data_IF_561882792898
#
_entry.id   IF_561882792898
#
_cell.length_a   1.000
_cell.length_b   1.000
_cell.length_c   1.000
_cell.angle_alpha   90.00
_cell.angle_beta   90.00
_cell.angle_gamma   90.00
#
_symmetry.space_group_name_H-M   'P 1'
#
loop_
_entity.id
_entity.type
_entity.pdbx_description
1 polymer ?
#
# COMPACT_ATOMS: atom_id res chain seq x y z
N UNK A 1 40.36 -25.31 2.55
CA UNK A 1 39.54 -24.07 1.71
C UNK A 1 38.91 -24.29 0.73
N UNK A 2 37.49 -25.38 0.70
CA UNK A 2 37.33 -26.05 -0.69
C UNK A 2 35.84 -25.03 -0.75
N UNK A 3 36.02 -24.47 -1.62
CA UNK A 3 35.10 -23.27 -2.28
C UNK A 3 33.55 -24.35 -2.39
N UNK A 4 32.51 -23.86 -1.71
CA UNK A 4 31.10 -24.32 -2.32
C UNK A 4 30.71 -24.16 -3.94
N UNK A 5 30.06 -24.73 -4.19
CA UNK A 5 30.08 -24.50 -5.85
C UNK A 5 28.31 -23.67 -5.73
N UNK A 6 28.26 -23.34 -6.46
CA UNK A 6 27.07 -22.60 -7.01
C UNK A 6 25.65 -23.17 -7.24
N UNK A 7 25.85 -24.40 -7.23
CA UNK A 7 24.73 -25.46 -7.29
C UNK A 7 24.02 -25.74 -5.80
N UNK A 8 24.83 -25.72 -4.40
CA UNK A 8 24.64 -25.48 -3.21
C UNK A 8 23.61 -24.60 -2.95
N UNK A 9 23.99 -23.55 -3.25
CA UNK A 9 23.22 -21.97 -3.61
C UNK A 9 21.60 -21.89 -3.91
N UNK A 10 21.09 -22.95 -5.11
CA UNK A 10 19.67 -23.23 -5.34
C UNK A 10 18.89 -24.11 -4.82
N UNK A 11 19.55 -24.78 -3.79
CA UNK A 11 19.26 -25.71 -2.97
C UNK A 11 17.89 -25.27 -1.44
N UNK A 12 18.34 -24.51 -0.81
CA UNK A 12 17.82 -24.13 -0.28
C UNK A 12 16.53 -22.70 -0.37
N UNK A 13 16.47 -22.50 -1.61
CA UNK A 13 14.64 -21.86 -1.64
C UNK A 13 13.64 -22.84 -1.23
N UNK A 14 13.44 -22.33 -0.42
CA UNK A 14 11.91 -23.65 0.31
C UNK A 14 11.10 -23.11 -0.74
N UNK A 15 10.06 -23.56 -1.65
CA UNK A 15 9.69 -24.06 -2.68
C UNK A 15 8.50 -23.26 -1.80
N UNK A 16 7.75 -22.12 -2.24
CA UNK A 16 6.57 -21.43 -1.68
C UNK A 16 5.49 -22.31 -1.45
N UNK A 17 5.59 -23.41 -1.78
CA UNK A 17 4.25 -24.36 -1.97
C UNK A 17 4.36 -24.98 -0.57
N UNK A 18 5.49 -24.90 -0.03
CA UNK A 18 5.63 -25.78 1.79
C UNK A 18 5.26 -25.08 2.57
N UNK A 19 5.23 -23.79 2.50
CA UNK A 19 4.58 -22.64 3.61
C UNK A 19 3.04 -22.77 3.84
N UNK A 20 2.54 -23.10 5.19
CA UNK A 20 1.07 -22.91 5.87
C UNK A 20 0.71 -21.49 5.23
N UNK A 21 -0.52 -21.24 4.51
CA UNK A 21 -1.21 -20.06 4.36
C UNK A 21 -1.34 -19.01 5.84
N UNK A 22 -1.35 -18.05 5.72
CA UNK A 22 -1.29 -17.15 6.83
C UNK A 22 -1.19 -15.84 6.33
N UNK A 23 -1.68 -14.61 7.23
CA UNK A 23 -1.76 -12.84 7.29
C UNK A 23 -1.00 -12.89 8.47
N UNK A 24 -0.22 -11.62 8.61
CA UNK A 24 0.31 -11.35 9.85
C UNK A 24 -0.40 -10.14 9.67
N UNK A 25 -0.45 -9.12 10.75
CA UNK A 25 -0.73 -7.54 11.18
C UNK A 25 -0.11 -7.35 11.81
N UNK A 26 0.94 -6.13 11.95
CA UNK A 26 1.53 -5.48 13.03
C UNK A 26 1.18 -4.01 13.20
N UNK A 27 0.96 -3.33 13.87
CA UNK A 27 1.29 -2.07 14.39
C UNK A 27 2.45 -2.06 15.61
N UNK A 28 3.32 -1.56 14.53
CA UNK A 28 4.86 -1.33 15.34
C UNK A 28 5.15 -0.07 16.73
N UNK A 29 4.03 0.72 16.64
CA UNK A 29 3.80 2.06 17.23
C UNK A 29 3.26 1.59 18.69
N UNK A 30 2.56 0.16 18.77
CA UNK A 30 1.91 -0.51 19.71
C UNK A 30 2.55 -1.49 19.76
N UNK A 31 3.41 -2.21 19.13
CA UNK A 31 3.48 -3.82 19.09
C UNK A 31 2.49 -4.44 19.27
N UNK A 32 1.51 -4.24 18.97
CA UNK A 32 -0.14 -5.61 18.48
C UNK A 32 0.30 -6.32 17.26
N UNK A 33 0.04 -7.42 17.32
CA UNK A 33 0.33 -8.73 16.06
C UNK A 33 -1.27 -9.38 16.07
N UNK A 34 -2.07 -9.36 14.81
CA UNK A 34 -2.96 -10.03 14.32
C UNK A 34 -2.47 -10.87 13.52
N UNK A 35 -2.71 -12.13 14.08
CA UNK A 35 -2.49 -13.39 12.77
C UNK A 35 -4.15 -14.03 12.30
N UNK A 36 -3.52 -14.69 11.07
CA UNK A 36 -4.84 -14.98 10.81
C UNK A 36 -3.80 -16.54 10.36
N UNK A 37 -4.29 -17.62 10.41
CA UNK A 37 -3.25 -18.93 9.60
C UNK A 37 -4.59 -20.10 9.29
N UNK A 38 -4.32 -20.92 8.96
CA UNK A 38 -5.08 -22.10 8.36
C UNK A 38 -6.39 -21.42 7.95
N UNK A 39 -6.63 -20.91 6.80
CA UNK A 39 -7.38 -20.57 6.30
C UNK A 39 -8.90 -21.77 5.57
N UNK A 40 -9.83 -21.56 6.37
CA UNK A 40 -11.12 -22.36 5.23
C UNK A 40 -11.29 -22.40 3.99
N UNK A 41 -10.77 -21.31 3.06
CA UNK A 41 -11.15 -20.86 2.00
C UNK A 41 -10.01 -20.05 1.52
N UNK A 42 -9.17 -20.16 0.17
CA UNK A 42 -8.32 -18.83 -0.20
C UNK A 42 -9.23 -18.21 -1.54
N UNK A 43 -10.30 -17.37 -1.61
CA UNK A 43 -10.81 -16.79 -2.56
C UNK A 43 -9.52 -15.87 -3.52
N UNK A 44 -8.98 -16.35 -4.93
CA UNK A 44 -8.33 -15.76 -5.84
C UNK A 44 -9.07 -15.35 -6.63
N UNK A 45 -9.11 -14.04 -7.33
CA UNK A 45 -9.75 -13.67 -8.60
C UNK A 45 -8.49 -12.74 -9.47
N UNK A 46 -8.72 -13.16 -11.10
CA UNK A 46 -8.44 -12.94 -11.85
C UNK A 46 -8.79 -12.07 -13.12
N UNK A 47 -10.27 -11.55 -12.93
CA UNK A 47 -10.91 -11.46 -14.16
C UNK A 47 -12.11 -10.65 -13.34
N UNK A 48 -12.65 -9.57 -14.38
CA UNK A 48 -13.99 -8.98 -14.05
C UNK A 48 -15.01 -10.06 -12.86
N UNK A 49 -14.97 -11.34 -13.52
CA UNK A 49 -16.40 -12.12 -13.07
C UNK A 49 -15.86 -12.52 -11.81
N UNK A 50 -14.63 -13.00 -11.67
CA UNK A 50 -14.40 -13.88 -10.48
C UNK A 50 -14.23 -12.83 -9.82
N UNK A 51 -13.44 -11.38 -9.64
CA UNK A 51 -13.70 -10.54 -8.95
C UNK A 51 -15.21 -10.30 -7.82
N UNK A 52 -16.01 -10.20 -8.77
CA UNK A 52 -17.43 -9.89 -8.41
C UNK A 52 -18.00 -11.34 -7.65
N UNK A 53 -17.65 -12.41 -8.55
CA UNK A 53 -17.84 -13.52 -7.52
C UNK A 53 -17.53 -13.91 -5.87
N UNK A 54 -16.04 -13.23 -6.02
CA UNK A 54 -15.17 -13.53 -4.90
C UNK A 54 -15.63 -12.16 -3.66
N UNK A 55 -16.04 -11.40 -3.91
CA UNK A 55 -16.71 -10.01 -3.09
C UNK A 55 -18.19 -10.42 -2.35
N UNK A 56 -19.20 -11.09 -3.33
CA UNK A 56 -19.99 -12.18 -3.13
C UNK A 56 -19.75 -13.04 -2.21
N UNK A 57 -18.93 -13.71 -2.46
CA UNK A 57 -18.47 -14.72 -1.06
C UNK A 57 -17.93 -14.40 -0.29
N UNK A 58 -17.02 -12.97 -0.28
CA UNK A 58 -16.75 -12.38 1.03
C UNK A 58 -18.20 -12.34 1.82
N UNK A 59 -18.58 -11.44 1.62
CA UNK A 59 -20.19 -11.31 2.17
C UNK A 59 -20.89 -12.30 2.76
N UNK A 60 -20.90 -13.45 2.12
CA UNK A 60 -21.77 -14.29 2.41
C UNK A 60 -20.83 -15.00 3.72
N UNK A 61 -19.05 -15.11 3.61
CA UNK A 61 -18.77 -15.23 4.51
C UNK A 61 -18.95 -14.88 6.14
N UNK A 62 -18.55 -13.78 5.76
CA UNK A 62 -18.66 -12.85 6.33
C UNK A 62 -20.20 -12.50 7.39
N UNK A 63 -21.15 -12.79 6.79
CA UNK A 63 -22.33 -12.72 7.24
C UNK A 63 -22.67 -14.36 7.92
N UNK A 64 -21.65 -15.40 7.76
CA UNK A 64 -21.73 -16.47 8.50
C UNK A 64 -20.87 -16.67 9.34
N UNK A 65 -20.08 -15.76 9.91
CA UNK A 65 -19.74 -15.07 10.92
C UNK A 65 -17.87 -15.16 11.24
N UNK A 66 -17.58 -15.28 10.14
CA UNK A 66 -15.98 -15.94 9.60
C UNK A 66 -15.31 -14.25 9.23
N UNK A 67 -14.33 -14.24 9.77
CA UNK A 67 -13.53 -13.18 9.52
C UNK A 67 -12.62 -13.43 7.60
N UNK A 68 -12.21 -12.20 7.64
CA UNK A 68 -11.67 -12.45 6.23
C UNK A 68 -9.83 -11.39 6.31
N UNK A 69 -9.31 -11.90 5.56
CA UNK A 69 -7.71 -11.29 5.40
C UNK A 69 -7.42 -11.74 3.94
N UNK A 70 -6.57 -10.22 3.37
CA UNK A 70 -5.91 -10.32 2.12
C UNK A 70 -5.72 -9.08 1.60
N UNK A 71 -5.59 -9.06 0.15
CA UNK A 71 -5.34 -8.27 -0.46
C UNK A 71 -5.95 -8.24 -1.72
N UNK A 72 -6.29 -6.51 -2.07
CA UNK A 72 -7.44 -6.07 -3.05
C UNK A 72 -5.89 -4.81 -4.16
N UNK A 73 -5.58 -5.84 -5.06
CA UNK A 73 -4.78 -5.08 -6.70
C UNK A 73 -5.17 -3.75 -6.51
N UNK A 74 -4.39 -3.01 -7.33
CA UNK A 74 -4.83 -1.60 -8.07
C UNK A 74 -5.92 -1.58 -8.94
N UNK A 75 -5.41 -2.39 -9.68
CA UNK A 75 -6.26 -2.72 -10.97
C UNK A 75 -8.09 -3.06 -10.91
N UNK A 76 -8.57 -3.66 -9.97
CA UNK A 76 -9.38 -4.29 -9.08
C UNK A 76 -10.04 -2.85 -9.55
N UNK A 77 -8.99 -1.56 -9.24
CA UNK A 77 -10.49 -0.49 -9.13
C UNK A 77 -10.90 -0.15 -10.82
N UNK A 78 -10.19 -0.49 -12.15
CA UNK A 78 -10.50 -0.23 -13.29
C UNK A 78 -12.15 -1.04 -13.48
N UNK A 79 -12.84 -2.19 -12.78
CA UNK A 79 -13.65 -2.74 -12.80
C UNK A 79 -14.92 -1.73 -12.11
N UNK A 80 -14.74 -1.31 -11.19
CA UNK A 80 -15.27 -0.32 -10.22
C UNK A 80 -15.93 0.65 -10.98
N UNK A 81 -15.43 1.14 -12.03
CA UNK A 81 -15.84 2.66 -13.25
C UNK A 81 -15.72 2.04 -14.07
N UNK A 82 -16.69 1.45 -15.16
CA UNK A 82 -17.29 1.36 -16.68
C UNK A 82 -16.22 2.06 -17.42
N UNK A 83 -16.01 3.82 -16.93
CA UNK A 83 -15.32 3.98 -18.06
C UNK A 83 -13.29 3.84 -18.21
N UNK A 84 -13.12 3.09 -17.01
CA UNK A 84 -12.02 2.65 -16.77
C UNK A 84 -11.59 0.76 -17.35
N UNK A 85 -12.78 0.39 -17.21
CA UNK A 85 -13.23 -0.77 -17.46
C UNK A 85 -12.14 -1.87 -18.69
N UNK A 86 -11.88 -0.65 -19.63
CA UNK A 86 -11.43 -0.97 -21.06
C UNK A 86 -9.60 -1.29 -20.29
N UNK A 87 -9.11 -0.48 -19.09
CA UNK A 87 -7.53 -0.77 -18.88
C UNK A 87 -7.00 -1.52 -18.24
N UNK A 88 -8.32 -2.67 -17.63
CA UNK A 88 -8.16 -3.88 -17.10
C UNK A 88 -7.05 -4.87 -17.48
N UNK A 89 -5.65 -4.69 -17.55
CA UNK A 89 -5.01 -5.75 -17.95
C UNK A 89 -4.81 -6.62 -18.11
N UNK A 90 -4.16 -7.38 -19.15
CA UNK A 90 -4.42 -9.02 -18.58
C UNK A 90 -2.90 -9.46 -18.12
N UNK A 91 -1.88 -8.80 -18.10
CA UNK A 91 -0.50 -8.78 -18.12
C UNK A 91 0.05 -8.50 -16.61
N UNK A 92 -0.96 -8.89 -15.77
CA UNK A 92 -0.36 -9.12 -14.38
C UNK A 92 -0.03 -10.32 -13.67
N UNK A 93 0.94 -9.71 -12.80
CA UNK A 93 1.69 -11.23 -12.00
C UNK A 93 1.20 -11.34 -10.66
N UNK A 94 0.29 -10.71 -10.53
CA UNK A 94 -0.75 -11.29 -9.01
C UNK A 94 -2.45 -10.78 -9.36
N UNK A 95 -2.79 -11.99 -8.46
CA UNK A 95 -4.35 -11.44 -8.62
C UNK A 95 -4.98 -10.16 -8.08
N UNK A 96 -5.93 -9.63 -8.96
CA UNK A 96 -6.89 -8.68 -8.59
C UNK A 96 -7.53 -9.03 -7.03
N UNK A 97 -7.97 -9.92 -6.37
CA UNK A 97 -8.06 -10.18 -5.56
C UNK A 97 -7.88 -11.57 -4.84
N UNK A 98 -7.13 -11.47 -3.40
CA UNK A 98 -7.04 -12.52 -2.83
C UNK A 98 -7.34 -12.29 -1.44
N UNK A 99 -7.91 -13.09 -1.10
CA UNK A 99 -8.63 -13.26 0.63
C UNK A 99 -8.43 -14.51 1.27
N UNK A 100 -7.80 -14.87 2.38
CA UNK A 100 -8.32 -15.59 3.15
C UNK A 100 -9.52 -15.71 3.85
N UNK A 101 -10.61 -16.68 4.27
CA UNK A 101 -11.58 -17.29 4.87
C UNK A 101 -10.82 -17.67 6.40
N UNK A 102 -11.77 -17.55 7.37
CA UNK A 102 -10.75 -17.74 8.79
C UNK A 102 -11.82 -17.69 10.11
N UNK A 103 -11.64 -18.67 10.75
CA UNK A 103 -12.48 -18.59 11.93
C UNK A 103 -12.64 -17.47 12.76
N UNK A 104 -11.22 -17.27 12.79
CA UNK A 104 -10.99 -16.39 14.20
C UNK A 104 -8.97 -16.07 13.94
N UNK A 105 -8.63 -14.81 14.32
CA UNK A 105 -7.41 -14.68 14.38
C UNK A 105 -6.51 -15.58 15.63
N UNK A 106 -5.64 -15.90 15.75
CA UNK A 106 -4.68 -16.80 16.22
C UNK A 106 -4.27 -16.20 17.50
N UNK A 107 -4.33 -17.04 18.35
CA UNK A 107 -3.18 -16.33 19.61
C UNK A 107 -1.69 -15.52 19.33
N UNK A 108 -1.53 -14.32 20.06
CA UNK A 108 -0.33 -13.56 20.25
C UNK A 108 0.94 -14.77 20.08
N UNK A 109 0.64 -15.64 20.80
CA UNK A 109 1.97 -16.32 20.92
C UNK A 109 2.20 -17.96 20.45
N UNK A 110 1.46 -17.57 19.10
CA UNK A 110 1.40 -18.67 17.75
C UNK A 110 2.71 -18.40 17.35
N UNK A 111 3.27 -19.55 16.73
CA UNK A 111 4.90 -19.31 16.39
C UNK A 111 4.70 -18.76 15.43
N UNK A 112 4.05 -18.40 14.05
CA UNK A 112 3.95 -17.46 12.85
C UNK A 112 3.62 -16.43 13.43
N UNK A 113 3.09 -15.97 14.56
CA UNK A 113 3.25 -14.44 15.19
C UNK A 113 4.86 -13.70 16.06
N UNK A 114 5.75 -14.90 16.27
CA UNK A 114 6.24 -14.65 16.54
C UNK A 114 8.24 -13.90 15.87
N UNK A 115 9.04 -13.32 16.11
CA UNK A 115 9.97 -13.19 15.39
C UNK A 115 11.11 -14.23 15.18
N UNK A 116 11.39 -14.68 13.80
CA UNK A 116 11.93 -15.77 13.40
C UNK A 116 13.10 -15.31 13.82
N UNK A 117 14.49 -16.34 13.50
CA UNK A 117 15.80 -15.81 13.75
C UNK A 117 15.95 -14.75 12.54
N UNK A 118 16.61 -13.90 12.92
CA UNK A 118 17.28 -12.77 11.79
C UNK A 118 18.28 -13.74 11.07
N UNK A 119 18.45 -13.07 10.14
CA UNK A 119 19.50 -13.85 9.17
C UNK A 119 20.40 -12.77 9.72
N UNK A 120 21.37 -13.33 10.46
CA UNK A 120 22.72 -12.15 10.57
C UNK A 120 23.54 -12.20 9.59
N UNK A 121 23.60 -11.08 9.33
CA UNK A 121 24.26 -9.91 7.60
C UNK A 121 23.71 -10.33 6.49
N UNK A 122 22.97 -11.06 6.00
CA UNK A 122 22.15 -11.59 4.98
C UNK A 122 21.32 -10.27 4.32
N UNK A 123 21.72 -9.10 3.30
CA UNK A 123 20.58 -8.75 2.86
C UNK A 123 19.82 -9.76 1.82
N UNK A 124 18.33 -9.64 2.50
CA UNK A 124 17.76 -10.33 1.38
C UNK A 124 17.15 -10.04 0.43
N UNK A 125 17.14 -8.89 -0.19
CA UNK A 125 16.98 -8.00 -0.82
C UNK A 125 18.71 -7.43 -2.13
N UNK A 126 18.55 -7.91 -3.01
CA UNK A 126 19.81 -7.98 -3.86
C UNK A 126 19.62 -7.21 -5.46
N UNK A 127 20.75 -6.43 -5.65
CA UNK A 127 20.55 -6.14 -6.74
C UNK A 127 19.41 -5.29 -7.60
N UNK A 128 19.01 -4.20 -7.07
CA UNK A 128 18.37 -3.61 -7.48
C UNK A 128 18.12 -2.65 -8.20
N UNK A 129 17.01 -2.53 -9.17
CA UNK A 129 17.49 -1.96 -10.84
C UNK A 129 16.19 -0.86 -10.63
N UNK A 130 16.31 0.46 -10.90
CA UNK A 130 14.83 0.76 -10.97
C UNK A 130 14.90 0.58 -13.12
N UNK A 131 13.66 0.30 -13.46
CA UNK A 131 13.28 0.22 -14.88
C UNK A 131 12.95 1.38 -15.44
N UNK A 132 12.82 2.49 -14.95
CA UNK A 132 13.01 4.25 -15.64
C UNK A 132 14.52 4.55 -14.86
N UNK A 133 15.14 4.77 -15.78
CA UNK A 133 16.37 6.21 -15.63
C UNK A 133 15.83 7.16 -15.91
N UNK A 134 16.67 8.39 -15.23
CA UNK A 134 15.97 9.50 -14.96
C UNK A 134 15.74 10.14 -16.36
N UNK A 135 15.71 9.85 -17.42
CA UNK A 135 15.51 10.50 -19.00
C UNK A 135 14.46 10.04 -19.02
N UNK A 136 14.04 8.57 -18.95
CA UNK A 136 12.60 7.95 -19.15
C UNK A 136 11.85 8.79 -18.40
N UNK A 137 12.15 8.99 -16.59
CA UNK A 137 11.02 9.65 -15.92
C UNK A 137 10.62 10.89 -16.18
N UNK A 138 11.65 11.55 -16.80
CA UNK A 138 11.55 13.05 -17.19
C UNK A 138 10.77 13.29 -18.37
N UNK A 139 10.91 12.35 -19.50
CA UNK A 139 10.26 12.41 -20.12
C UNK A 139 8.22 12.11 -19.74
N UNK A 140 7.94 11.05 -19.17
CA UNK A 140 7.00 10.96 -18.25
C UNK A 140 6.11 11.88 -17.57
N UNK A 141 7.20 12.20 -16.59
CA UNK A 141 6.79 13.57 -15.89
C UNK A 141 6.31 14.92 -17.04
N UNK A 142 7.11 14.74 -17.87
CA UNK A 142 6.45 16.18 -18.86
C UNK A 142 5.95 15.75 -19.83
N UNK A 143 5.38 15.03 -20.07
CA UNK A 143 3.99 14.70 -20.39
C UNK A 143 2.35 14.63 -19.32
N UNK A 144 2.90 14.29 -18.01
CA UNK A 144 1.69 14.90 -16.95
C UNK A 144 2.03 16.07 -16.71
N UNK A 145 3.11 16.99 -16.79
CA UNK A 145 2.40 18.04 -16.69
C UNK A 145 2.27 18.64 -17.48
N UNK A 146 2.06 18.39 -18.70
CA UNK A 146 1.55 18.99 -19.62
C UNK A 146 -0.19 18.49 -19.82
N UNK A 147 -0.24 17.39 -18.97
CA UNK A 147 -1.96 17.22 -18.63
C UNK A 147 -2.58 18.49 -17.63
N UNK A 148 -1.31 18.23 -16.83
CA UNK A 148 -1.42 19.46 -15.03
C UNK A 148 -1.66 20.81 -16.31
N UNK A 149 -1.30 21.45 -17.01
CA UNK A 149 -1.36 22.62 -17.66
C UNK A 149 -2.19 22.49 -18.13
N UNK A 150 -2.82 21.44 -19.21
CA UNK A 150 -3.76 21.72 -19.66
C UNK A 150 -5.39 21.39 -18.24
N UNK A 151 -5.23 21.18 -17.31
CA UNK A 151 -6.38 20.93 -16.42
C UNK A 151 -6.55 19.73 -16.70
N UNK A 152 -6.18 18.34 -17.42
CA UNK A 152 -6.64 17.78 -16.91
C UNK A 152 -6.87 16.55 -15.80
N UNK A 153 -6.30 17.20 -14.74
CA UNK A 153 -5.64 17.05 -13.75
C UNK A 153 -5.48 17.58 -13.14
N UNK A 154 -5.41 17.85 -11.74
CA UNK A 154 -4.63 18.67 -10.36
C UNK A 154 -3.49 17.87 -10.06
N UNK A 155 -3.89 16.50 -9.42
CA UNK A 155 -2.75 15.89 -9.24
C UNK A 155 -2.97 14.53 -9.76
N UNK A 156 -1.47 14.03 -10.41
CA UNK A 156 -1.36 12.18 -10.50
C UNK A 156 -0.43 11.63 -9.85
N UNK A 157 -0.43 10.53 -9.03
CA UNK A 157 0.66 9.88 -8.60
C UNK A 157 1.36 8.90 -9.14
N UNK A 158 2.60 9.60 -10.35
CA UNK A 158 3.44 8.84 -11.44
C UNK A 158 3.78 8.13 -10.22
N UNK A 159 4.03 6.23 -11.05
CA UNK A 159 4.90 5.18 -10.58
C UNK A 159 5.66 4.75 -10.89
N UNK A 160 6.80 3.95 -10.81
CA UNK A 160 8.05 3.32 -11.59
C UNK A 160 7.87 1.82 -10.95
N UNK A 161 8.47 0.87 -11.26
CA UNK A 161 8.89 -0.33 -10.86
C UNK A 161 10.11 -0.45 -10.12
N UNK A 162 10.52 -1.26 -9.23
CA UNK A 162 12.11 -1.44 -8.88
C UNK A 162 11.95 -3.10 -9.20
N UNK A 163 12.98 -3.72 -10.02
CA UNK A 163 13.23 -5.54 -9.56
C UNK A 163 14.60 -5.28 -8.97
N UNK A 164 14.42 -6.36 -8.22
CA UNK A 164 15.13 -7.00 -7.46
C UNK A 164 15.31 -8.73 -7.41
N UNK A 165 16.55 -9.21 -6.30
CA UNK A 165 16.34 -10.37 -6.43
C UNK A 165 16.29 -10.72 -5.04
N UNK A 166 15.56 -11.37 -4.90
CA UNK A 166 15.23 -12.32 -2.73
C UNK A 166 15.97 -13.41 -2.94
N UNK A 167 16.23 -14.12 -1.25
CA UNK A 167 16.56 -15.32 -1.08
C UNK A 167 16.19 -15.28 0.84
N UNK A 168 16.08 -16.45 0.67
CA UNK A 168 15.86 -16.74 2.57
C UNK A 168 14.55 -16.53 2.63
N UNK A 169 13.99 -16.57 4.24
CA UNK A 169 12.72 -16.86 4.26
C UNK A 169 12.00 -14.97 4.37
N UNK A 170 11.09 -14.90 3.90
CA UNK A 170 9.89 -14.20 3.97
C UNK A 170 9.38 -13.66 5.17
N UNK A 171 9.59 -14.21 6.08
CA UNK A 171 9.11 -14.13 7.73
C UNK A 171 10.26 -13.08 8.08
N UNK A 172 11.63 -13.62 7.96
CA UNK A 172 13.05 -13.34 8.14
C UNK A 172 13.19 -11.88 7.71
N UNK A 173 12.91 -11.60 6.85
CA UNK A 173 12.03 -9.87 5.91
C UNK A 173 11.56 -9.54 6.18
N UNK A 174 10.13 -9.90 6.62
CA UNK A 174 9.60 -9.41 7.20
C UNK A 174 9.99 -8.51 8.67
N UNK A 175 10.53 -9.18 9.55
CA UNK A 175 11.01 -8.84 10.37
C UNK A 175 12.08 -7.94 10.10
N UNK A 176 13.05 -7.98 9.36
CA UNK A 176 14.46 -7.20 9.63
C UNK A 176 13.29 -5.42 8.97
N UNK A 177 12.82 -5.45 7.59
CA UNK A 177 11.89 -4.35 7.40
C UNK A 177 11.62 -3.44 8.73
N UNK A 178 10.77 -4.38 9.73
CA UNK A 178 10.58 -3.29 10.65
C UNK A 178 11.42 -2.21 11.59
N UNK A 179 12.21 -2.74 11.62
CA UNK A 179 13.83 -1.86 12.51
C UNK A 179 14.26 -0.97 11.11
N UNK A 180 13.94 -0.90 9.73
CA UNK A 180 14.18 0.13 8.83
C UNK A 180 13.18 1.09 8.86
N UNK A 181 12.08 0.70 8.86
CA UNK A 181 10.54 1.47 8.85
C UNK A 181 9.36 0.81 9.82
N UNK A 182 9.94 1.65 10.77
CA UNK A 182 8.49 1.06 11.57
C UNK A 182 7.21 2.20 11.09
N UNK A 183 5.94 1.17 11.29
CA UNK A 183 4.62 1.40 10.44
C UNK A 183 3.58 0.82 11.50
N UNK A 184 2.55 1.39 11.68
CA UNK A 184 1.18 1.53 11.67
C UNK A 184 0.58 0.41 11.44
N UNK A 185 0.82 0.33 10.22
CA UNK A 185 -0.11 -0.73 8.92
C UNK A 185 0.89 -1.76 8.40
N UNK A 186 1.32 -2.56 9.05
CA UNK A 186 2.61 -3.91 8.36
C UNK A 186 1.63 -4.46 8.16
N UNK A 187 1.98 -5.50 7.09
CA UNK A 187 1.35 -6.80 6.87
C UNK A 187 2.26 -7.47 6.17
N UNK A 188 2.36 -9.41 6.26
CA UNK A 188 2.91 -9.52 5.76
C UNK A 188 1.69 -10.65 5.35
N UNK A 189 1.57 -11.15 3.68
CA UNK A 189 0.24 -12.35 3.52
C UNK A 189 1.02 -13.16 2.42
N UNK A 190 0.80 -14.24 2.86
CA UNK A 190 1.57 -15.56 2.06
C UNK A 190 0.03 -16.56 1.83
N UNK A 191 -0.72 -16.64 1.22
CA UNK A 191 -2.25 -17.29 0.69
C UNK A 191 -1.64 -18.28 -0.48
N UNK A 192 -0.50 -18.63 -0.32
CA UNK A 192 0.07 -19.74 -1.28
C UNK A 192 0.53 -19.13 -2.77
N UNK A 193 0.01 -17.63 -3.10
CA UNK A 193 0.73 -17.08 -4.22
C UNK A 193 2.20 -16.21 -4.13
N UNK A 194 2.08 -15.40 -4.86
CA UNK A 194 3.20 -14.53 -4.64
C UNK A 194 3.65 -13.81 -2.82
N UNK A 195 4.34 -13.77 -2.20
CA UNK A 195 4.24 -13.24 -0.68
C UNK A 195 4.39 -11.44 -0.94
N UNK A 196 3.76 -11.17 -0.16
CA UNK A 196 3.62 -9.78 0.14
C UNK A 196 4.20 -9.57 1.19
N UNK A 197 4.94 -8.23 1.25
CA UNK A 197 5.54 -7.81 2.55
C UNK A 197 5.01 -6.02 2.38
N UNK A 198 4.28 -6.06 2.86
CA UNK A 198 3.95 -4.56 3.11
C UNK A 198 4.21 -3.72 4.55
N UNK A 199 4.94 -2.23 4.32
CA UNK A 199 5.02 -1.11 5.39
C UNK A 199 4.92 -0.10 5.32
N UNK A 200 3.38 -0.20 5.34
CA UNK A 200 2.37 0.84 5.20
C UNK A 200 2.49 2.06 6.31
N UNK A 201 2.70 3.31 5.73
CA UNK A 201 1.89 3.97 7.25
C UNK A 201 0.64 4.54 6.81
N UNK A 202 -0.44 4.26 6.04
CA UNK A 202 -1.19 4.62 5.84
C UNK A 202 -2.52 4.17 5.65
N UNK A 203 -3.17 4.60 6.67
CA UNK A 203 -4.86 3.81 6.70
C UNK A 203 -5.67 4.48 5.67
N UNK A 204 -5.75 3.42 4.32
CA UNK A 204 -6.98 3.74 3.44
C UNK A 204 -8.36 3.72 4.25
N UNK A 205 -8.79 3.31 5.20
CA UNK A 205 -10.38 3.19 5.37
C UNK A 205 -10.27 2.08 7.16
N UNK A 206 -10.70 2.97 7.70
CA UNK A 206 -11.65 1.45 8.33
C UNK A 206 -13.08 1.75 9.12
N UNK A 207 -13.81 0.79 9.55
CA UNK A 207 -14.91 0.81 9.55
C UNK A 207 -14.78 0.23 11.44
N UNK A 208 -16.00 0.79 11.85
CA UNK A 208 -16.30 -0.07 13.33
C UNK A 208 -17.70 -0.83 13.26
N UNK A 209 -17.94 -1.30 14.89
CA UNK A 209 -19.17 -2.30 14.91
C UNK A 209 -20.54 -1.01 14.82
N UNK A 210 -20.66 0.00 14.99
CA UNK A 210 -21.59 0.92 15.07
C UNK A 210 -21.69 1.63 13.48
N UNK A 211 -21.03 1.50 12.51
CA UNK A 211 -20.46 1.83 11.05
C UNK A 211 -20.31 3.05 10.72
N UNK A 212 -19.54 3.83 11.40
CA UNK A 212 -18.31 4.87 11.63
C UNK A 212 -17.08 4.57 10.36
N UNK A 213 -17.10 5.13 9.79
CA UNK A 213 -16.13 4.86 8.61
C UNK A 213 -15.20 6.45 8.95
N UNK A 214 -13.65 6.14 8.93
CA UNK A 214 -13.14 7.18 8.72
C UNK A 214 -11.41 6.73 7.97
N UNK A 215 -11.24 7.76 7.07
CA UNK A 215 -9.63 8.09 6.75
C UNK A 215 -9.16 8.85 7.14
N UNK A 216 -7.42 8.69 7.43
CA UNK A 216 -6.54 9.29 7.25
C UNK A 216 -5.44 9.94 6.65
N UNK A 217 -5.87 10.62 5.39
CA UNK A 217 -5.08 11.35 4.78
C UNK A 217 -3.76 11.87 5.12
N UNK A 218 -2.78 11.49 4.34
CA UNK A 218 -1.35 12.03 5.25
C UNK A 218 -0.41 12.73 3.74
N UNK A 219 -0.10 14.26 4.23
CA UNK A 219 0.73 15.01 3.20
C UNK A 219 1.43 15.72 4.35
N UNK A 220 2.83 15.68 3.59
CA UNK A 220 4.10 16.39 4.35
C UNK A 220 4.32 15.52 5.56
N UNK A 221 6.02 15.47 5.17
CA UNK A 221 6.61 14.49 6.48
C UNK A 221 8.09 15.43 7.08
N UNK A 222 8.20 15.70 7.81
CA UNK A 222 9.51 15.66 8.36
C UNK A 222 10.28 15.30 9.50
N UNK A 223 11.70 15.33 9.43
CA UNK A 223 12.61 14.25 10.55
C UNK A 223 12.13 14.96 11.72
N UNK A 224 12.37 14.36 12.51
CA UNK A 224 12.40 14.54 14.21
C UNK A 224 13.57 15.56 14.47
N UNK A 225 13.24 16.41 15.28
CA UNK A 225 14.41 17.31 15.90
C UNK A 225 15.93 16.62 16.85
N UNK A 226 16.64 16.41 17.25
CA UNK A 226 17.48 16.14 17.74
C UNK A 226 17.04 17.02 19.54
N UNK A 227 16.26 18.01 19.72
CA UNK A 227 16.22 18.54 21.43
C UNK A 227 14.03 18.78 21.05
N UNK A 228 13.91 18.64 22.30
CA UNK A 228 12.48 19.12 21.78
C UNK A 228 11.92 20.01 21.28
N UNK A 229 13.36 21.28 21.74
CA UNK A 229 12.78 22.47 21.26
C UNK A 229 12.90 22.96 19.50
N UNK A 230 13.69 21.55 18.86
CA UNK A 230 13.95 21.65 17.35
C UNK A 230 12.94 20.74 17.00
N UNK A 231 12.62 19.87 17.84
CA UNK A 231 11.07 19.03 17.57
C UNK A 231 9.69 19.59 17.50
N UNK A 232 9.60 20.52 18.34
CA UNK A 232 8.29 21.23 18.39
C UNK A 232 8.90 22.60 17.39
N UNK A 233 9.95 23.08 16.94
CA UNK A 233 9.92 24.27 16.05
C UNK A 233 10.03 23.52 14.71
N UNK A 234 10.49 22.52 14.03
CA UNK A 234 9.79 21.46 12.91
C UNK A 234 8.06 21.37 13.02
N UNK A 235 7.88 20.74 13.98
CA UNK A 235 5.99 20.80 13.75
C UNK A 235 5.42 22.17 13.40
N UNK A 236 5.83 23.40 14.05
CA UNK A 236 5.12 24.59 13.85
C UNK A 236 5.85 25.04 12.42
N UNK A 237 6.53 24.59 11.80
CA UNK A 237 7.22 25.06 10.23
C UNK A 237 6.44 23.60 9.38
N UNK A 238 6.16 22.87 9.79
CA UNK A 238 4.95 21.71 8.96
C UNK A 238 3.81 22.80 8.93
N UNK A 239 3.14 22.74 9.88
CA UNK A 239 1.95 23.56 10.59
C UNK A 239 1.71 24.98 9.31
N UNK A 240 2.82 25.71 9.20
CA UNK A 240 2.61 26.75 8.66
C UNK A 240 2.84 26.92 7.04
N UNK A 241 3.41 25.97 6.48
CA UNK A 241 3.35 25.37 5.46
C UNK A 241 2.36 25.26 4.43
N UNK A 242 2.19 26.70 3.49
CA UNK A 242 0.82 26.69 2.96
C UNK A 242 0.67 25.57 1.70
N UNK A 243 1.65 25.37 1.39
CA UNK A 243 1.84 24.48 0.27
C UNK A 243 1.16 22.88 0.46
N UNK A 244 2.48 22.27 1.75
CA UNK A 244 1.53 21.11 2.52
C UNK A 244 -0.02 20.71 2.85
N UNK A 245 -0.28 22.14 3.36
CA UNK A 245 -1.84 22.41 3.75
C UNK A 245 -2.52 22.22 2.58
N UNK A 246 -1.87 22.96 1.42
CA UNK A 246 -3.62 22.99 -0.07
C UNK A 246 -3.23 21.35 -0.41
N UNK A 247 -2.41 20.59 -0.67
CA UNK A 247 -1.71 19.46 -1.00
C UNK A 247 -2.77 18.64 0.00
N UNK A 248 -2.90 18.47 1.26
CA UNK A 248 -3.47 17.97 1.70
C UNK A 248 -5.32 18.25 2.46
N UNK A 249 -5.23 19.56 2.07
CA UNK A 249 -6.55 19.72 1.68
C UNK A 249 -7.41 18.95 0.74
N UNK A 250 -6.66 19.41 -0.71
CA UNK A 250 -7.46 18.23 -1.61
C UNK A 250 -7.46 17.07 -1.85
N UNK A 251 -6.42 16.49 -1.09
CA UNK A 251 -6.73 15.06 -0.62
C UNK A 251 -7.57 14.55 0.30
N UNK A 252 -7.94 15.56 1.20
CA UNK A 252 -9.08 15.41 2.03
C UNK A 252 -10.60 15.70 0.97
N UNK A 253 -11.11 16.67 0.49
CA UNK A 253 -11.88 16.88 -0.44
C UNK A 253 -12.00 15.74 -1.17
N UNK A 254 -10.90 14.96 -1.86
CA UNK A 254 -11.53 13.91 -2.60
C UNK A 254 -11.89 12.75 -2.02
N UNK A 255 -11.12 12.66 -0.71
CA UNK A 255 -11.87 11.42 0.24
C UNK A 255 -13.18 11.46 0.87
N UNK A 256 -13.46 12.96 1.18
CA UNK A 256 -14.80 13.62 1.46
C UNK A 256 -15.68 13.29 0.16
N UNK A 257 -15.67 13.61 -1.06
CA UNK A 257 -16.34 13.44 -2.03
C UNK A 257 -16.65 11.66 -2.34
N UNK A 258 -15.45 11.08 -2.05
CA UNK A 258 -15.94 9.63 -2.12
C UNK A 258 -16.63 8.95 -1.01
N UNK A 259 -16.63 9.23 -0.04
CA UNK A 259 -16.97 8.60 1.33
C UNK A 259 -18.50 9.15 1.49
N UNK A 260 -18.64 10.50 0.80
CA UNK A 260 -20.09 11.38 0.89
C UNK A 260 -21.31 9.91 0.03
N UNK A 261 -20.49 9.37 -1.02
CA UNK A 261 -21.35 8.17 -1.96
C UNK A 261 -22.17 7.41 -0.97
N UNK A 262 -21.57 7.05 0.11
CA UNK A 262 -22.15 5.60 0.74
C UNK A 262 -22.73 6.18 2.43
N UNK A 263 -22.72 7.63 2.92
CA UNK A 263 -22.58 7.88 4.05
C UNK A 263 -24.02 8.51 4.66
N UNK A 264 -24.42 8.92 5.14
CA UNK A 264 -25.46 9.13 5.68
C UNK A 264 -25.54 10.79 5.79
N UNK A 265 -26.13 11.64 4.99
CA UNK A 265 -26.51 12.81 5.20
C UNK A 265 -26.35 13.90 6.47
N UNK A 266 -25.23 14.99 6.33
CA UNK A 266 -25.15 15.18 7.45
C UNK A 266 -24.04 14.62 8.77
N UNK A 267 -23.29 13.56 8.23
CA UNK A 267 -22.55 12.73 9.05
C UNK A 267 -21.36 13.38 8.75
N UNK A 268 -20.97 13.42 7.78
CA UNK A 268 -19.34 14.04 7.20
C UNK A 268 -19.12 14.40 7.86
N UNK A 269 -17.95 14.51 8.62
CA UNK A 269 -16.90 15.28 9.39
C UNK A 269 -15.44 15.15 9.20
N UNK A 270 -14.85 16.13 9.71
CA UNK A 270 -13.20 16.88 9.69
C UNK A 270 -12.97 16.92 11.08
N UNK A 271 -12.91 15.55 11.95
CA UNK A 271 -12.85 16.58 13.08
C UNK A 271 -11.50 16.92 13.68
N UNK A 272 -10.02 16.54 12.91
CA UNK A 272 -9.25 17.19 12.59
C UNK A 272 -8.92 17.48 11.25
N UNK A 273 -8.15 18.50 11.06
CA UNK A 273 -7.43 19.10 9.82
C UNK A 273 -6.39 19.33 10.32
N UNK A 274 -4.95 19.00 9.67
CA UNK A 274 -3.65 19.38 9.64
C UNK A 274 -3.27 19.21 10.81
N UNK A 275 -3.36 17.88 11.41
CA UNK A 275 -3.15 17.80 12.96
C UNK A 275 -1.29 17.03 12.55
N UNK A 276 -0.24 17.12 13.64
CA UNK A 276 1.11 16.50 12.99
C UNK A 276 0.91 15.58 14.27
N UNK A 277 1.00 14.12 13.18
CA UNK A 277 1.21 12.91 14.42
C UNK A 277 2.74 12.76 14.51
N UNK A 278 3.40 12.16 15.53
CA UNK A 278 4.94 12.01 15.64
C UNK A 278 4.62 10.64 15.57
N UNK A 279 5.89 10.35 14.95
CA UNK A 279 6.47 8.84 14.99
C UNK A 279 7.71 8.66 15.46
N UNK A 280 8.49 7.55 15.40
CA UNK A 280 9.73 7.19 16.46
C UNK A 280 10.79 8.26 15.49
N UNK A 281 10.34 8.01 14.22
CA UNK A 281 11.69 8.64 13.28
C UNK A 281 11.36 10.17 12.40
N UNK A 282 10.10 10.59 12.23
CA UNK A 282 9.48 11.20 11.48
C UNK A 282 7.88 11.84 12.28
N UNK A 283 8.00 13.46 12.06
CA UNK A 283 6.17 14.24 12.14
C UNK A 283 5.78 13.79 10.48
N UNK A 284 4.13 13.74 10.89
CA UNK A 284 4.08 13.80 9.56
C UNK A 284 2.41 14.81 9.92
N UNK A 285 1.85 15.08 8.60
CA UNK A 285 1.15 16.16 8.97
C UNK A 285 -0.25 14.82 7.90
N UNK A 286 -1.48 14.88 9.22
CA UNK A 286 -2.50 13.87 9.04
C UNK A 286 -3.74 14.77 9.16
N UNK A 287 -4.82 14.47 8.19
CA UNK A 287 -5.98 14.67 8.39
C UNK A 287 -7.22 13.65 8.62
N UNK A 288 -8.41 13.85 9.44
CA UNK A 288 -9.12 12.59 9.67
C UNK A 288 -10.56 13.00 9.20
N UNK A 289 -10.88 12.34 8.43
CA UNK A 289 -12.45 12.47 8.15
C UNK A 289 -13.24 11.01 8.32
N UNK A 290 -14.48 11.75 8.57
CA UNK A 290 -15.17 10.16 9.09
C UNK A 290 -16.54 10.58 8.59
N UNK A 291 -17.53 9.86 8.88
CA UNK A 291 -18.78 9.61 8.25
C UNK A 291 -19.57 8.20 9.09
N UNK A 292 -20.99 8.51 9.19
CA UNK A 292 -21.55 7.45 9.23
C UNK A 292 -22.03 6.78 8.18
N UNK A 293 -21.99 5.13 7.65
CA UNK A 293 -21.81 4.44 6.57
C UNK A 293 -23.43 4.39 6.84
N UNK A 294 -24.29 4.42 5.44
CA UNK A 294 -25.60 4.31 4.90
C UNK A 294 -25.88 2.80 5.91
N UNK A 295 -27.12 2.30 5.85
CA UNK A 295 -27.52 1.14 6.57
C UNK A 295 -27.16 -0.31 5.14
N UNK A 296 -27.14 -1.24 5.51
CA UNK A 296 -27.05 -2.46 4.34
C UNK A 296 -26.17 -2.48 3.44
N UNK A 297 -24.81 -1.90 3.05
CA UNK A 297 -23.88 -1.60 2.50
C UNK A 297 -23.38 -2.91 2.70
N UNK A 298 -22.78 -3.56 1.14
CA UNK A 298 -22.18 -4.83 1.10
C UNK A 298 -20.48 -4.03 1.14
N UNK A 299 -19.70 -5.46 1.47
CA UNK A 299 -18.06 -4.75 1.30
C UNK A 299 -17.61 -4.37 -0.29
N UNK A 300 -18.52 -5.14 -1.51
CA UNK A 300 -18.53 -4.66 -2.61
C UNK A 300 -18.52 -3.27 -2.92
N UNK A 301 -19.85 -2.58 -1.80
CA UNK A 301 -20.50 -1.17 -2.11
C UNK A 301 -19.44 0.00 -1.73
N UNK A 302 -18.58 -0.63 -0.67
CA UNK A 302 -17.69 0.36 0.08
C UNK A 302 -16.33 0.72 -0.80
N UNK A 303 -16.43 -0.53 -1.50
CA UNK A 303 -14.89 -1.02 -2.19
C UNK A 303 -15.16 -0.19 -3.54
N UNK A 304 -16.17 -0.21 -4.48
CA UNK A 304 -16.72 0.57 -5.56
C UNK A 304 -16.85 2.16 -5.14
N UNK A 305 -17.18 2.57 -4.09
CA UNK A 305 -17.07 3.54 -3.87
C UNK A 305 -15.43 4.71 -3.45
N UNK A 306 -14.85 3.70 -2.85
CA UNK A 306 -13.68 4.00 -2.30
C UNK A 306 -11.99 3.91 -3.05
N UNK A 307 -12.48 2.77 -3.88
CA UNK A 307 -11.36 2.41 -4.27
C UNK A 307 -10.81 2.39 -5.85
N UNK A 308 -9.84 2.59 -6.30
CA UNK A 308 -8.69 2.76 -5.14
C UNK A 308 -8.80 4.12 -4.08
N UNK A 309 -7.79 4.48 -3.24
CA UNK A 309 -7.50 5.20 -2.59
C UNK A 309 -6.82 6.37 -3.62
N UNK A 310 -7.39 7.49 -3.17
CA UNK A 310 -7.50 9.14 -3.53
C UNK A 310 -6.04 9.60 -3.40
N UNK A 311 -5.45 9.24 -2.22
CA UNK A 311 -4.25 9.87 -2.07
C UNK A 311 -2.90 9.00 -3.34
N UNK A 312 -3.34 8.05 -3.56
CA UNK A 312 -2.45 6.87 -4.70
C UNK A 312 -2.14 7.51 -6.10
N UNK A 313 -4.29 7.72 -6.47
CA UNK A 313 -4.20 8.00 -7.55
C UNK A 313 -4.09 9.21 -8.41
N UNK A 314 -4.60 9.98 -7.93
CA UNK A 314 -5.42 11.52 -8.46
C UNK A 314 -6.58 12.54 -8.07
N UNK A 315 -6.35 13.69 -8.94
CA UNK A 315 -7.72 14.57 -8.73
C UNK A 315 -7.75 14.96 -10.01
N UNK A 316 -8.85 14.55 -10.69
CA UNK A 316 -10.07 13.97 -10.66
C UNK A 316 -9.40 12.42 -10.31
N UNK A 317 -10.34 12.00 -10.14
CA UNK A 317 -9.73 10.27 -9.49
C UNK A 317 -9.66 9.70 -10.88
N UNK A 318 -10.57 9.76 -11.78
CA UNK A 318 -10.55 8.85 -13.30
C UNK A 318 -10.17 9.21 -14.02
N UNK A 319 -9.86 10.51 -14.47
CA UNK A 319 -8.97 11.66 -15.10
C UNK A 319 -7.56 11.10 -15.00
N UNK A 320 -7.10 11.14 -13.67
CA UNK A 320 -5.80 11.08 -13.10
C UNK A 320 -5.56 9.54 -13.61
N UNK A 321 -6.71 8.24 -13.48
CA UNK A 321 -5.83 7.08 -13.52
C UNK A 321 -5.76 6.62 -14.77
N UNK A 322 -6.77 7.07 -15.73
CA UNK A 322 -6.36 7.42 -17.44
C UNK A 322 -5.30 7.73 -17.92
N UNK A 323 -4.61 8.62 -16.97
CA UNK A 323 -3.34 9.32 -17.70
C UNK A 323 -2.28 8.30 -17.45
N UNK A 324 -2.31 7.72 -16.28
CA UNK A 324 -1.48 7.30 -15.58
C UNK A 324 -1.41 5.72 -16.19
N UNK A 325 -2.42 5.28 -16.79
CA UNK A 325 -2.48 4.17 -17.27
C UNK A 325 -1.70 4.16 -18.82
N UNK A 326 -1.64 5.59 -19.41
CA UNK A 326 -0.96 5.63 -20.74
C UNK A 326 0.34 5.73 -20.65
N UNK A 327 0.82 6.41 -19.19
CA UNK A 327 2.53 6.63 -18.53
C UNK A 327 3.01 6.01 -18.37
N UNK A 328 2.39 4.84 -17.75
CA UNK A 328 3.00 3.70 -16.33
C UNK A 328 3.14 2.51 -18.02
N UNK A 329 4.21 1.84 -17.32
CA UNK A 329 4.46 0.80 -18.78
C UNK A 329 3.82 -0.36 -18.39
N UNK A 330 3.30 -0.72 -17.35
CA UNK A 330 2.48 -2.17 -16.88
C UNK A 330 1.84 -1.66 -15.66
N UNK A 331 1.37 -2.85 -15.38
CA UNK A 331 0.36 -2.93 -13.81
C UNK A 331 1.15 -2.65 -12.48
N UNK A 332 0.23 -1.52 -11.48
CA UNK A 332 0.88 -1.83 -10.29
C UNK A 332 0.73 -2.92 -9.87
N UNK A 333 -0.31 -3.91 -9.73
CA UNK A 333 -0.52 -5.45 -8.89
C UNK A 333 -1.12 -5.04 -7.48
N UNK A 334 -0.36 -5.41 -6.57
CA UNK A 334 -0.64 -4.91 -5.25
C UNK A 334 -0.28 -3.56 -4.86
N UNK A 335 1.04 -2.92 -5.44
CA UNK A 335 1.08 -1.93 -5.23
C UNK A 335 0.09 -0.59 -5.28
N UNK A 336 0.18 0.31 -4.39
CA UNK A 336 -1.36 1.13 -4.83
C UNK A 336 -2.76 0.69 -4.56
N UNK A 337 -2.91 -0.49 -3.94
CA UNK A 337 -4.31 -1.53 -4.00
C UNK A 337 -4.12 -1.41 -2.56
N UNK A 338 -4.94 -2.34 -1.48
CA UNK A 338 -5.33 -2.02 -0.62
C UNK A 338 -5.04 -3.79 0.37
N UNK A 339 -4.53 -3.72 1.45
CA UNK A 339 -4.43 -4.88 2.50
C UNK A 339 -5.34 -4.99 3.75
N UNK A 340 -5.55 -5.71 4.33
CA UNK A 340 -6.60 -5.67 5.14
C UNK A 340 -7.29 -6.70 5.46
N UNK A 341 -8.20 -6.49 6.70
CA UNK A 341 -9.23 -7.52 7.04
C UNK A 341 -10.84 -6.84 7.23
N UNK A 342 -11.40 -8.19 7.55
CA UNK A 342 -12.65 -7.75 7.94
C UNK A 342 -13.53 -8.53 8.85
N UNK A 343 -14.19 -8.17 10.06
CA UNK A 343 -14.62 -8.75 11.30
C UNK A 343 -15.72 -9.20 10.79
N UNK A 344 -16.74 -10.37 11.73
CA UNK A 344 -17.64 -10.89 11.24
C UNK A 344 -18.94 -9.62 11.74
N UNK A 345 -18.46 -8.56 12.44
CA UNK A 345 -19.29 -7.72 12.87
C UNK A 345 -19.47 -6.60 11.95
N UNK A 346 -18.67 -6.76 10.78
CA UNK A 346 -18.76 -5.96 9.72
C UNK A 346 -17.56 -4.93 9.81
N UNK A 347 -16.64 -4.83 11.26
CA UNK A 347 -16.20 -3.35 11.03
C UNK A 347 -14.60 -4.40 10.24
N UNK A 348 -13.83 -3.07 9.72
CA UNK A 348 -12.89 -3.41 8.43
C UNK A 348 -11.46 -2.53 9.10
N UNK A 349 -10.76 -2.74 8.77
CA UNK A 349 -9.24 -2.29 8.19
C UNK A 349 -8.91 -2.20 7.10
N UNK A 350 -8.49 -1.55 6.41
CA UNK A 350 -7.48 -1.22 5.28
C UNK A 350 -6.64 -0.51 5.45
N UNK A 351 -5.16 -1.02 4.66
CA UNK A 351 -4.03 -0.06 4.12
C UNK A 351 -3.82 0.17 3.01
N UNK A 352 -3.52 1.10 2.70
CA UNK A 352 -2.87 1.54 0.94
C UNK A 352 -1.86 0.59 1.18
N UNK A 353 -1.03 -0.27 -0.11
CA UNK A 353 -0.21 -1.15 -0.45
C UNK A 353 0.69 -0.44 -1.12
N UNK A 354 0.97 0.95 -0.24
CA UNK A 354 2.56 1.46 -0.38
C UNK A 354 3.87 1.15 0.32
N UNK A 355 4.85 1.10 -0.15
CA UNK A 355 5.63 0.55 0.67
C UNK A 355 5.59 -1.24 1.20
N UNK A 356 5.24 -1.44 -0.14
CA UNK A 356 5.04 -2.77 -0.38
C UNK A 356 6.02 -3.62 -1.26
N UNK A 357 6.24 -4.86 -1.32
CA UNK A 357 7.21 -5.41 -1.90
C UNK A 357 6.57 -7.05 -2.22
N UNK A 358 6.17 -7.45 -3.78
CA UNK A 358 6.01 -8.36 -3.45
C UNK A 358 7.60 -9.73 -4.14
N UNK A 359 6.74 -10.47 -3.28
CA UNK A 359 8.34 -11.86 -3.77
C UNK A 359 7.74 -13.12 -4.36
N UNK A 360 8.05 -13.58 -5.39
CA UNK A 360 7.90 -14.65 -6.59
C UNK A 360 8.96 -15.53 -6.24
N UNK A 361 8.23 -16.91 -6.07
CA UNK A 361 9.09 -18.12 -6.15
C UNK A 361 10.44 -18.20 -7.60
N UNK A 362 10.49 -17.30 -8.20
CA UNK A 362 11.45 -17.68 -8.71
C UNK A 362 12.73 -16.84 -8.35
N UNK A 363 12.53 -16.17 -7.45
CA UNK A 363 13.61 -14.98 -6.30
C UNK A 363 13.89 -13.89 -6.95
N UNK A 364 12.40 -13.57 -8.11
CA UNK A 364 12.04 -12.15 -8.42
C UNK A 364 11.64 -11.85 -7.48
N UNK A 365 12.32 -10.28 -6.83
CA UNK A 365 10.91 -9.28 -5.86
C UNK A 365 10.68 -7.92 -6.90
N UNK A 366 9.40 -7.48 -6.74
CA UNK A 366 9.16 -6.49 -6.93
C UNK A 366 8.60 -5.34 -6.23
N UNK A 367 9.03 -3.85 -6.04
CA UNK A 367 8.51 -2.80 -5.60
C UNK A 367 8.24 -1.81 -6.07
N UNK A 368 7.31 -0.91 -6.43
CA UNK A 368 6.96 0.28 -6.72
C UNK A 368 7.59 1.28 -5.66
N UNK A 369 7.66 2.75 -6.62
CA UNK A 369 7.89 3.85 -5.71
C UNK A 369 7.15 4.59 -6.92
N UNK A 370 7.07 5.94 -6.49
CA UNK A 370 5.97 7.27 -7.02
C UNK A 370 6.04 8.41 -6.24
N UNK A 371 5.41 9.72 -6.65
CA UNK A 371 5.03 10.59 -6.25
C UNK A 371 3.85 11.06 -6.58
N UNK A 372 2.87 12.20 -5.62
CA UNK A 372 1.77 12.85 -6.27
C UNK A 372 2.57 14.74 -7.12
N UNK A 373 2.56 14.18 -8.29
CA UNK A 373 2.98 15.17 -9.11
C UNK A 373 1.88 16.14 -9.45
N UNK A 374 2.06 17.60 -8.58
CA UNK A 374 1.31 18.71 -8.73
C UNK A 374 1.93 20.00 -10.01
N UNK A 375 1.24 20.80 -9.90
CA UNK A 375 1.87 22.05 -11.24
C UNK A 375 3.22 22.62 -10.54
N UNK A 376 3.63 22.31 -9.65
CA UNK A 376 4.66 23.08 -9.16
C UNK A 376 5.72 21.63 -8.63
N UNK A 377 5.35 20.77 -9.37
CA UNK A 377 6.69 19.91 -9.54
C UNK A 377 8.04 19.55 -10.44
N UNK A 378 9.04 19.10 -9.60
CA UNK A 378 10.32 19.52 -10.45
C UNK A 378 10.61 18.12 -10.89
N UNK A 379 11.11 17.48 -12.24
CA UNK A 379 11.08 16.29 -12.38
C UNK A 379 12.29 15.57 -11.68
N UNK A 380 13.08 16.47 -11.26
CA UNK A 380 14.51 16.09 -10.60
C UNK A 380 14.16 15.55 -9.02
N UNK A 381 13.20 16.77 -8.90
CA UNK A 381 13.18 16.50 -6.99
C UNK A 381 12.35 15.29 -6.64
N UNK A 382 11.08 15.11 -7.79
CA UNK A 382 10.56 13.90 -7.90
C UNK A 382 10.49 12.62 -8.34
N UNK A 383 12.11 12.37 -8.75
CA UNK A 383 12.69 11.03 -8.86
C UNK A 383 13.74 10.80 -8.10
N UNK A 384 14.14 11.93 -7.27
CA UNK A 384 15.08 11.98 -6.00
C UNK A 384 14.44 11.07 -4.88
N UNK A 385 12.81 12.09 -4.68
CA UNK A 385 12.36 11.07 -3.70
C UNK A 385 11.54 9.87 -3.78
N UNK A 386 11.54 9.28 -5.32
CA UNK A 386 10.96 7.82 -5.63
C UNK A 386 12.40 7.11 -5.13
N UNK A 387 13.55 7.62 -5.17
CA UNK A 387 14.53 7.11 -4.94
C UNK A 387 14.63 6.87 -3.83
N UNK A 388 14.50 7.99 -2.70
CA UNK A 388 14.55 7.70 -1.61
C UNK A 388 13.47 6.91 -0.55
N UNK A 389 12.19 7.38 -1.44
CA UNK A 389 11.41 6.01 -0.67
C UNK A 389 11.72 4.71 -1.57
N UNK A 390 12.33 4.28 -2.04
CA UNK A 390 12.93 2.97 -1.79
C UNK A 390 13.68 2.18 -0.60
N UNK A 391 14.60 3.21 0.10
CA UNK A 391 15.38 2.94 0.56
C UNK A 391 14.54 1.59 1.83
N UNK A 392 13.07 1.76 1.92
CA UNK A 392 12.38 1.47 3.09
C UNK A 392 13.07 -0.38 2.93
N UNK A 393 12.98 -0.80 1.85
CA UNK A 393 13.26 -1.85 1.23
C UNK A 393 14.62 -2.53 0.78
N UNK A 394 15.81 -1.46 0.45
CA UNK A 394 16.88 -2.04 0.24
C UNK A 394 18.19 -0.84 1.01
N UNK A 395 17.36 -0.15 1.81
CA UNK A 395 18.65 0.55 2.63
C UNK A 395 19.30 1.42 2.29
N UNK A 396 20.74 1.61 2.07
CA UNK A 396 21.22 2.72 1.69
C UNK A 396 22.24 1.48 0.25
N UNK A 397 21.63 0.66 0.06
CA UNK A 397 22.30 -0.06 -1.50
C UNK A 397 22.11 0.72 -3.12
N UNK A 398 22.80 0.99 -3.44
CA UNK A 398 23.20 1.60 -4.68
C UNK A 398 21.42 1.00 -5.36
N UNK A 399 21.00 1.71 -6.04
CA UNK A 399 20.13 1.01 -7.51
C UNK A 399 21.03 1.38 -8.88
N UNK A 400 21.16 0.14 -9.49
CA UNK A 400 21.59 0.14 -10.81
C UNK A 400 20.06 0.94 -11.72
N UNK A 401 20.81 1.49 -12.66
CA UNK A 401 19.87 1.69 -13.76
C UNK A 401 19.31 2.98 -13.76
N UNK A 402 19.36 3.98 -12.37
CA UNK A 402 19.09 5.27 -11.79
C UNK A 402 19.31 6.77 -13.43
N UNK A 403 20.60 6.13 -13.90
CA UNK A 403 21.33 7.41 -14.82
C UNK A 403 21.45 8.20 -13.54
N UNK A 404 22.45 9.46 -14.42
CA UNK A 404 23.11 10.39 -13.42
C UNK A 404 21.58 11.73 -13.64
N UNK A 405 21.30 12.27 -12.89
CA UNK A 405 20.23 13.82 -12.72
C UNK A 405 20.85 14.66 -12.92
#
# INVERSE_FOLDING_TARGET
MRGRSASDALSECTKMTDRPPHILFRDDTSGQVMLFADPTEIIVAHTRAEVFTGLARMEEARKSGKWLAGYIAYEAGHLFEDKLARFATENRTTPLLCFGIFDHPQPDDHPLAQPTQRLENEEFLTAPKATWDFATYQNRFDRLHHHLMQGDCYQANLTMPIEARWSGDPRAAFWSLIERQPVKYGALVDLGGPVILSRSPELFFRTDEEGWIETHPMKGTARRGSTPAEDEAIKQTMLADIKTQAENRMIVDLLRNDISRITEVGTLDVPKLFDIETYPTVHQMVSHVQAKLLPNLEIRDILAALFPCGSITGAPKISAMTILHELEDGPRDVYCGAIGMIAPSGAMRFSVAIRTLTLFDDGRAVFNVGGGIVIDSTAEAEYEECLLKARFAIGDQPIAGTGSV
#
